data_IF_116266197525
#
_entry.id   IF_116266197525
#
_cell.length_a   1.000
_cell.length_b   1.000
_cell.length_c   1.000
_cell.angle_alpha   90.00
_cell.angle_beta   90.00
_cell.angle_gamma   90.00
#
_symmetry.space_group_name_H-M   'P 1'
#
loop_
_entity.id
_entity.type
_entity.pdbx_description
1 polymer ?
#
# COMPACT_ATOMS: atom_id res chain seq x y z
N UNK A 1 4.60 -38.72 5.80
CA UNK A 1 2.81 -38.74 5.84
C UNK A 1 2.60 -38.82 4.91
N UNK A 2 2.20 -40.07 4.30
CA UNK A 2 1.14 -39.80 3.22
C UNK A 2 -0.35 -39.50 3.49
N UNK A 3 -1.06 -38.42 2.22
CA UNK A 3 -2.14 -38.11 2.48
C UNK A 3 -3.22 -39.45 2.22
N UNK A 4 -4.12 -39.30 3.29
CA UNK A 4 -4.86 -40.23 3.39
C UNK A 4 -6.96 -39.59 3.06
N UNK A 5 -6.28 -39.86 1.62
CA UNK A 5 -7.39 -39.76 0.76
C UNK A 5 -7.80 -40.32 -0.57
N UNK A 6 -8.13 -41.56 -0.09
CA UNK A 6 -8.51 -42.02 -1.18
C UNK A 6 -9.72 -43.59 -0.66
N UNK A 7 -10.72 -42.95 -0.15
CA UNK A 7 -11.98 -43.63 -0.17
C UNK A 7 -13.44 -43.16 -1.32
N UNK A 8 -12.91 -44.05 -2.38
CA UNK A 8 -13.94 -43.53 -3.49
C UNK A 8 -13.64 -43.41 -4.83
N UNK A 9 -12.37 -42.24 -4.82
CA UNK A 9 -12.27 -41.56 -6.12
C UNK A 9 -11.30 -42.19 -6.87
N UNK A 10 -11.61 -42.40 -8.58
CA UNK A 10 -10.53 -43.12 -9.27
C UNK A 10 -8.96 -42.10 -9.46
N UNK A 11 -7.43 -43.15 -9.00
CA UNK A 11 -6.44 -42.06 -9.07
C UNK A 11 -6.39 -41.29 -10.18
N UNK A 12 -7.23 -41.15 -11.58
CA UNK A 12 -7.32 -40.47 -12.74
C UNK A 12 -8.11 -38.70 -12.17
N UNK A 13 -9.30 -39.08 -11.47
CA UNK A 13 -9.66 -37.78 -10.67
C UNK A 13 -8.83 -37.12 -9.67
N UNK A 14 -7.97 -37.82 -9.01
CA UNK A 14 -7.06 -36.97 -7.80
C UNK A 14 -5.60 -36.83 -8.61
N UNK A 15 -5.16 -37.05 -9.70
CA UNK A 15 -4.25 -36.12 -10.70
C UNK A 15 -5.42 -34.86 -11.22
N UNK A 16 -6.25 -35.31 -11.96
CA UNK A 16 -7.17 -33.74 -12.31
C UNK A 16 -7.00 -33.12 -11.17
N UNK A 17 -7.60 -33.49 -10.04
CA UNK A 17 -7.35 -32.18 -9.09
C UNK A 17 -6.42 -31.74 -8.54
N UNK A 18 -5.60 -32.21 -8.98
CA UNK A 18 -4.07 -31.81 -7.89
C UNK A 18 -3.65 -31.11 -9.17
N UNK A 19 -3.70 -31.22 -10.48
CA UNK A 19 -3.69 -29.92 -11.48
C UNK A 19 -4.74 -29.26 -11.65
N UNK A 20 -5.77 -28.87 -10.95
CA UNK A 20 -6.43 -28.23 -11.19
C UNK A 20 -6.16 -26.92 -10.03
N UNK A 21 -6.09 -27.99 -9.02
CA UNK A 21 -5.33 -27.82 -7.61
C UNK A 21 -4.15 -26.34 -7.73
N UNK A 22 -3.45 -26.84 -8.48
CA UNK A 22 -1.92 -26.34 -9.44
C UNK A 22 -2.10 -25.13 -10.16
N UNK A 23 -2.95 -25.14 -10.73
CA UNK A 23 -3.63 -23.96 -11.50
C UNK A 23 -4.27 -22.91 -10.73
N UNK A 24 -4.51 -23.30 -9.92
CA UNK A 24 -5.84 -22.07 -8.50
C UNK A 24 -4.21 -21.28 -7.99
N UNK A 25 -3.62 -22.54 -7.78
CA UNK A 25 -2.53 -21.64 -6.48
C UNK A 25 -2.19 -20.73 -7.31
N UNK A 26 -1.63 -20.96 -8.88
CA UNK A 26 -0.79 -19.72 -9.44
C UNK A 26 -1.50 -18.58 -10.05
N UNK A 27 -3.03 -18.62 -9.91
CA UNK A 27 -3.89 -17.64 -9.71
C UNK A 27 -3.80 -17.26 -8.65
N UNK A 28 -3.78 -17.55 -7.76
CA UNK A 28 -4.28 -17.06 -6.14
C UNK A 28 -3.04 -16.10 -6.37
N UNK A 29 -1.47 -16.45 -6.16
CA UNK A 29 -0.23 -15.91 -6.35
C UNK A 29 -0.32 -14.64 -6.77
N UNK A 30 -0.75 -14.77 -8.02
CA UNK A 30 -0.92 -13.52 -9.11
C UNK A 30 -1.90 -12.41 -8.56
N UNK A 31 -3.26 -12.92 -7.87
CA UNK A 31 -4.03 -12.27 -7.28
C UNK A 31 -3.50 -11.47 -6.10
N UNK A 32 -2.43 -12.02 -5.12
CA UNK A 32 -2.12 -11.79 -3.87
C UNK A 32 -1.18 -10.36 -4.54
N UNK A 33 -0.26 -10.90 -5.68
CA UNK A 33 0.98 -10.12 -6.13
C UNK A 33 0.54 -8.45 -6.55
N UNK A 34 -0.60 -8.97 -7.24
CA UNK A 34 -1.50 -7.36 -7.70
C UNK A 34 -1.99 -6.97 -6.77
N UNK A 35 -2.64 -7.66 -5.46
CA UNK A 35 -2.92 -7.12 -4.36
C UNK A 35 -2.17 -5.76 -3.81
N UNK A 36 -0.62 -6.70 -3.54
CA UNK A 36 0.20 -5.78 -2.60
C UNK A 36 0.82 -4.97 -3.65
N UNK A 37 1.10 -5.09 -4.24
CA UNK A 37 1.08 -3.99 -5.35
C UNK A 37 0.60 -2.84 -5.34
N UNK A 38 -0.47 -3.21 -5.37
CA UNK A 38 -2.03 -1.68 -5.35
C UNK A 38 -2.32 -1.22 -4.28
N UNK A 39 -1.81 -1.77 -3.07
CA UNK A 39 -1.94 -1.39 -1.87
C UNK A 39 -0.52 -0.27 -1.48
N UNK A 40 0.46 -1.22 -1.95
CA UNK A 40 2.10 -0.14 -2.06
C UNK A 40 1.47 1.18 -2.53
N UNK A 41 1.29 0.76 -3.74
CA UNK A 41 0.71 2.65 -4.58
C UNK A 41 0.00 3.17 -3.58
N UNK A 42 -1.15 3.11 -3.51
CA UNK A 42 -2.27 3.80 -2.78
C UNK A 42 -1.94 4.07 -0.79
N UNK A 43 -1.05 3.49 -0.31
CA UNK A 43 -0.21 3.79 0.78
C UNK A 43 1.11 4.71 0.38
N UNK A 44 1.94 5.00 -0.88
CA UNK A 44 2.52 5.02 -1.25
C UNK A 44 2.18 7.00 -1.32
N UNK A 45 1.40 6.97 -2.27
CA UNK A 45 0.41 8.20 -2.64
C UNK A 45 -0.08 8.85 -1.42
N UNK A 46 -0.59 8.11 -0.92
CA UNK A 46 -1.04 8.91 0.47
C UNK A 46 -0.28 9.32 1.68
N UNK A 47 1.37 8.79 1.62
CA UNK A 47 2.31 9.21 2.39
C UNK A 47 2.72 10.10 1.78
N UNK A 48 2.71 10.38 0.12
CA UNK A 48 3.41 11.65 -0.55
C UNK A 48 2.08 12.78 -0.47
N UNK A 49 0.95 12.72 -0.93
CA UNK A 49 -0.26 13.78 -0.05
C UNK A 49 -0.12 13.94 1.27
N UNK A 50 0.03 13.37 2.52
CA UNK A 50 0.10 13.35 3.57
C UNK A 50 1.47 14.67 4.08
N UNK A 51 2.79 14.21 3.40
CA UNK A 51 4.05 15.00 3.42
C UNK A 51 3.79 16.33 3.30
N UNK A 52 3.12 16.50 1.66
CA UNK A 52 3.03 17.73 1.15
C UNK A 52 1.83 18.43 2.24
N UNK A 53 1.22 17.79 2.58
CA UNK A 53 0.21 18.57 3.75
C UNK A 53 0.57 19.05 4.90
N UNK A 54 1.78 18.63 5.42
CA UNK A 54 2.99 19.30 6.25
C UNK A 54 3.63 20.09 5.86
N UNK A 55 4.12 19.84 4.52
CA UNK A 55 5.16 20.88 3.76
C UNK A 55 4.20 22.63 3.63
N UNK A 56 2.99 22.55 3.16
CA UNK A 56 1.90 23.08 2.41
C UNK A 56 1.67 24.46 4.06
N UNK A 57 1.23 23.51 4.73
CA UNK A 57 1.18 23.85 6.00
C UNK A 57 2.49 25.04 6.82
N UNK A 58 3.64 24.47 6.74
CA UNK A 58 4.60 25.19 7.39
C UNK A 58 5.14 26.21 6.29
N UNK A 59 4.61 27.02 5.41
CA UNK A 59 5.03 28.06 4.37
C UNK A 59 3.48 29.14 4.77
N UNK A 60 3.18 29.01 5.96
CA UNK A 60 2.22 30.11 6.29
C UNK A 60 2.67 30.17 7.51
N UNK A 61 4.25 29.47 8.53
CA UNK A 61 5.14 30.46 9.19
C UNK A 61 5.96 31.79 9.16
N UNK A 62 5.87 32.74 9.23
CA UNK A 62 6.48 33.94 8.97
C UNK A 62 7.38 33.95 10.18
N UNK A 63 8.73 33.59 9.78
CA UNK A 63 9.97 33.37 10.61
C UNK A 63 9.95 34.45 12.14
N UNK A 64 9.70 33.66 13.26
CA UNK A 64 9.83 33.99 14.79
C UNK A 64 10.69 33.44 15.12
N UNK A 65 11.82 33.58 15.05
CA UNK A 65 13.16 34.03 16.36
C UNK A 65 12.42 34.43 17.58
N UNK A 66 12.05 33.54 18.54
CA UNK A 66 11.74 34.02 19.56
C UNK A 66 11.89 33.10 21.12
N UNK A 67 12.86 33.55 21.87
CA UNK A 67 12.63 32.53 23.11
C UNK A 67 11.54 32.82 23.75
N UNK A 68 10.74 31.71 24.42
CA UNK A 68 10.06 31.47 26.08
C UNK A 68 8.52 32.28 24.95
N UNK A 69 7.43 31.33 25.21
CA UNK A 69 6.19 31.66 25.79
C UNK A 69 5.11 30.59 25.49
N UNK A 70 4.22 30.19 26.18
CA UNK A 70 3.18 29.38 26.41
C UNK A 70 1.65 30.05 26.47
N UNK A 71 1.43 29.79 25.41
CA UNK A 71 -0.29 29.75 24.80
C UNK A 71 -0.69 28.85 23.43
N UNK A 72 -1.17 27.64 23.44
CA UNK A 72 -2.85 27.36 23.95
C UNK A 72 -4.07 27.87 22.16
N UNK A 73 -3.87 26.73 21.71
CA UNK A 73 -5.10 26.31 21.22
C UNK A 73 -6.23 26.98 19.96
N UNK A 74 -6.26 26.63 18.71
CA UNK A 74 -6.56 25.20 18.62
C UNK A 74 -6.22 24.71 16.97
N UNK A 75 -6.49 23.66 16.65
CA UNK A 75 -6.60 22.83 15.77
C UNK A 75 -5.62 22.98 14.98
N UNK A 76 -5.08 23.64 14.35
CA UNK A 76 -3.88 23.66 13.47
C UNK A 76 -2.28 22.98 13.60
N UNK A 77 -2.19 22.75 14.18
CA UNK A 77 -0.64 21.93 14.90
C UNK A 77 -1.04 20.41 15.05
N UNK A 78 -2.44 19.81 15.74
CA UNK A 78 -2.93 18.84 15.63
C UNK A 78 -3.13 17.85 14.34
N UNK A 79 -3.74 19.10 13.23
CA UNK A 79 -3.83 18.39 12.09
C UNK A 79 -2.43 18.24 11.33
N UNK A 80 -1.37 18.89 11.69
CA UNK A 80 0.29 18.73 10.90
C UNK A 80 0.71 17.71 11.74
N UNK A 81 0.68 17.66 13.08
CA UNK A 81 1.11 16.41 13.35
C UNK A 81 0.47 15.16 12.50
N UNK A 82 -0.82 14.97 12.89
CA UNK A 82 -1.72 13.86 12.56
C UNK A 82 -1.32 13.75 11.01
N UNK A 83 -1.27 14.27 10.41
CA UNK A 83 -0.66 14.36 8.68
C UNK A 83 1.40 13.53 8.46
N UNK A 84 1.76 13.90 9.76
CA UNK A 84 2.82 13.45 9.74
C UNK A 84 2.91 12.01 10.09
N UNK A 85 1.99 11.64 11.40
CA UNK A 85 1.90 10.74 11.26
C UNK A 85 1.62 9.75 10.53
N UNK A 86 0.36 10.15 9.60
CA UNK A 86 -0.25 9.96 8.42
C UNK A 86 0.65 9.46 7.71
N UNK A 87 1.77 10.40 7.23
CA UNK A 87 2.70 9.90 6.41
C UNK A 87 3.39 9.22 6.63
N UNK A 88 3.85 8.86 7.71
CA UNK A 88 4.85 7.52 8.31
C UNK A 88 4.59 6.76 8.51
N UNK A 89 3.01 6.16 8.86
CA UNK A 89 2.42 4.85 8.77
C UNK A 89 2.18 4.73 7.53
N UNK A 90 1.72 5.14 6.26
CA UNK A 90 1.72 4.94 5.19
C UNK A 90 2.95 4.64 4.58
N UNK A 91 3.91 5.27 4.62
CA UNK A 91 5.08 5.01 4.34
C UNK A 91 5.94 3.50 4.90
N UNK A 92 5.49 3.02 6.26
CA UNK A 92 5.58 2.00 6.70
C UNK A 92 5.22 0.83 5.90
N UNK A 93 3.37 1.12 5.59
CA UNK A 93 2.88 0.23 4.97
C UNK A 93 3.34 0.09 3.56
N UNK A 94 3.34 0.79 2.88
CA UNK A 94 3.73 0.78 1.11
C UNK A 94 4.89 -0.10 1.63
N UNK A 95 5.71 0.11 2.52
CA UNK A 95 6.99 -0.77 2.64
C UNK A 95 7.04 -2.11 2.90
N UNK A 96 6.09 -2.43 3.63
CA UNK A 96 5.96 -3.96 3.67
C UNK A 96 5.06 -4.20 3.13
N UNK A 97 4.17 -3.65 1.88
CA UNK A 97 3.22 -4.21 0.74
C UNK A 97 4.80 -4.49 -0.44
N UNK A 98 5.52 -4.00 -0.51
CA UNK A 98 6.56 -3.61 -1.57
C UNK A 98 7.73 -5.29 -0.99
N UNK A 99 7.76 -5.09 0.43
CA UNK A 99 8.31 -5.85 0.45
C UNK A 99 7.79 -7.95 0.47
N UNK A 100 6.39 -7.55 0.34
CA UNK A 100 5.47 -8.93 0.23
C UNK A 100 5.20 -8.90 -1.05
N UNK A 101 4.94 -8.27 -1.66
CA UNK A 101 5.06 -8.25 -3.74
C UNK A 101 6.41 -8.64 -3.53
N UNK A 102 7.51 -8.25 -3.09
CA UNK A 102 8.62 -9.10 -3.81
C UNK A 102 9.18 -10.53 -3.15
N UNK A 103 8.49 -10.71 -2.17
CA UNK A 103 8.94 -12.61 -1.63
C UNK A 103 7.64 -13.14 -3.21
N UNK A 104 6.72 -13.02 -3.08
CA UNK A 104 6.08 -12.81 -4.49
C UNK A 104 6.61 -13.19 -5.72
N UNK A 105 7.71 -12.52 -5.96
CA UNK A 105 8.37 -12.19 -7.49
C UNK A 105 7.95 -10.85 -8.06
N UNK A 106 7.19 -9.73 -7.59
CA UNK A 106 7.24 -8.69 -8.00
C UNK A 106 8.63 -8.21 -8.69
N UNK A 107 8.54 -7.91 -10.35
CA UNK A 107 10.26 -7.31 -10.65
C UNK A 107 9.94 -5.59 -10.36
N UNK A 108 11.40 -5.53 -10.34
CA UNK A 108 11.50 -3.88 -10.14
C UNK A 108 10.77 -2.52 -10.85
N UNK A 109 10.90 -3.27 -12.38
CA UNK A 109 9.69 -2.34 -13.61
C UNK A 109 8.35 -2.16 -13.05
N UNK A 110 7.54 -3.09 -12.45
CA UNK A 110 6.04 -3.00 -11.54
C UNK A 110 6.38 -2.31 -10.96
N UNK A 111 7.10 -2.24 -9.73
CA UNK A 111 7.58 -1.29 -8.90
C UNK A 111 7.82 -0.19 -9.12
N UNK A 112 8.98 0.27 -10.28
CA UNK A 112 8.85 1.77 -10.50
C UNK A 112 7.49 2.22 -11.09
N UNK A 113 7.04 1.53 -11.79
CA UNK A 113 5.89 2.02 -12.51
C UNK A 113 4.69 2.71 -11.73
N UNK A 114 4.43 1.58 -10.54
CA UNK A 114 3.30 2.17 -9.38
C UNK A 114 4.18 3.13 -8.81
N UNK A 115 5.46 3.51 -8.30
CA UNK A 115 5.89 4.75 -7.95
C UNK A 115 5.95 5.96 -8.68
N UNK A 116 5.82 6.03 -10.44
CA UNK A 116 5.95 6.93 -10.91
C UNK A 116 3.96 7.49 -11.20
N UNK A 117 3.30 6.18 -11.21
CA UNK A 117 2.21 6.53 -11.01
C UNK A 117 1.92 6.85 -9.27
N UNK A 118 1.95 6.92 -8.31
CA UNK A 118 1.69 7.46 -7.21
C UNK A 118 2.18 8.61 -6.93
N UNK A 119 3.33 8.89 -7.34
CA UNK A 119 3.60 10.44 -7.57
C UNK A 119 2.73 11.45 -8.55
N UNK A 120 2.40 10.77 -9.50
CA UNK A 120 1.65 11.78 -10.11
C UNK A 120 -0.05 12.11 -9.51
N UNK A 121 -0.38 11.25 -8.34
CA UNK A 121 -1.53 11.68 -7.55
C UNK A 121 -1.54 13.53 -6.95
N UNK A 122 -2.18 14.20 -7.31
CA UNK A 122 -2.32 15.35 -6.71
C UNK A 122 -3.07 15.80 -6.20
N UNK A 123 -4.27 15.40 -6.00
CA UNK A 123 -5.29 15.64 -5.47
C UNK A 123 -5.96 14.34 -4.86
N UNK A 124 -7.29 15.01 -3.96
CA UNK A 124 -7.92 13.45 -3.01
C UNK A 124 -8.92 13.04 -4.10
N UNK A 125 -9.21 13.64 -4.94
CA UNK A 125 -9.73 12.66 -6.40
C UNK A 125 -8.61 11.49 -6.86
N UNK A 126 -8.01 11.92 -7.39
CA UNK A 126 -6.74 11.01 -7.90
C UNK A 126 -6.64 9.88 -6.63
N UNK A 127 -6.53 10.68 -5.58
CA UNK A 127 -6.70 8.60 -4.69
C UNK A 127 -8.03 7.52 -4.53
N UNK A 128 -8.82 8.77 -4.46
CA UNK A 128 -9.75 8.28 -4.46
C UNK A 128 -10.22 7.42 -5.82
N UNK A 129 -9.66 7.31 -6.92
CA UNK A 129 -9.96 6.69 -8.10
C UNK A 129 -8.75 5.88 -8.16
N UNK A 130 -7.46 6.15 -7.75
CA UNK A 130 -6.87 5.23 -7.38
C UNK A 130 -6.63 4.00 -6.24
N UNK A 131 -7.26 4.37 -5.78
CA UNK A 131 -7.78 3.28 -4.28
C UNK A 131 -9.38 2.30 -4.76
N UNK A 132 -9.72 3.16 -5.56
CA UNK A 132 -11.21 2.35 -6.45
C UNK A 132 -10.45 1.04 -7.20
N UNK A 133 -9.72 1.98 -7.83
CA UNK A 133 -8.72 0.90 -8.85
C UNK A 133 -7.28 -0.48 -8.16
N UNK A 134 -7.18 0.37 -6.90
CA UNK A 134 -6.44 -0.80 -6.11
C UNK A 134 -7.51 -1.99 -5.73
N UNK A 135 -8.81 -2.21 -5.66
CA UNK A 135 -10.09 -2.58 -5.03
C UNK A 135 -10.44 -3.61 -5.90
N UNK A 136 -9.99 -3.56 -6.82
CA UNK A 136 -10.47 -4.65 -8.29
C UNK A 136 -9.59 -5.57 -8.67
#
# INVERSE_FOLDING_TARGET
KLPRILHGQSIKAWLAEIKRNKKEESRLEKAELHAAISVAGVAAALAAVAAENVRNKSNYEPQRRKLHEEKEDGDQDGGRARDAVMASAAALVATQCVEVARSMGANKDQLGSMIESALAVKDAGDLITLTAAAAT
#
